data_IF_738555374864
#
_entry.id   IF_738555374864
#
_cell.length_a   1.000
_cell.length_b   1.000
_cell.length_c   1.000
_cell.angle_alpha   90.00
_cell.angle_beta   90.00
_cell.angle_gamma   90.00
#
_symmetry.space_group_name_H-M   'P 1'
#
loop_
_entity.id
_entity.type
_entity.pdbx_description
1 polymer ?
#
# COMPACT_ATOMS: atom_id res chain seq x y z
N UNK A 1 55.87 -8.36 40.05
CA UNK A 1 55.42 -7.81 41.37
C UNK A 1 54.01 -7.27 41.05
N UNK A 2 53.02 -7.55 41.21
CA UNK A 2 52.30 -6.80 42.91
C UNK A 2 51.74 -5.58 42.87
N UNK A 3 50.27 -5.09 42.63
CA UNK A 3 49.02 -5.49 42.95
C UNK A 3 48.15 -4.08 42.71
N UNK A 4 46.47 -4.35 42.28
CA UNK A 4 45.54 -5.27 42.96
C UNK A 4 44.22 -4.21 42.31
N UNK A 5 43.22 -5.03 42.02
CA UNK A 5 41.40 -4.72 42.47
C UNK A 5 41.95 -4.84 43.39
N UNK A 6 40.26 -3.95 43.96
CA UNK A 6 39.06 -4.27 43.35
C UNK A 6 37.86 -2.77 43.75
N UNK A 7 37.12 -3.38 43.70
CA UNK A 7 35.59 -3.44 44.03
C UNK A 7 34.79 -2.05 44.57
N UNK A 8 33.35 -1.25 44.56
CA UNK A 8 32.52 -1.70 45.25
C UNK A 8 31.06 -1.83 44.67
N UNK A 9 30.41 -3.22 44.73
CA UNK A 9 28.99 -3.78 44.37
C UNK A 9 28.35 -3.11 45.74
N UNK A 10 26.97 -3.50 45.36
CA UNK A 10 25.52 -3.82 46.01
C UNK A 10 24.74 -2.41 46.75
N UNK A 11 23.63 -2.53 46.88
CA UNK A 11 22.36 -3.33 47.11
C UNK A 11 21.14 -3.14 46.85
N UNK A 12 20.33 -4.09 46.63
CA UNK A 12 18.81 -3.94 46.69
C UNK A 12 18.42 -3.63 47.95
N UNK A 13 16.45 -3.96 47.77
CA UNK A 13 15.41 -3.67 48.91
C UNK A 13 14.96 -2.34 49.22
N UNK A 14 13.67 -2.46 49.60
CA UNK A 14 12.16 -3.03 50.04
C UNK A 14 11.24 -1.83 49.91
N UNK A 15 10.06 -1.88 49.27
CA UNK A 15 9.26 -2.36 50.32
C UNK A 15 7.82 -2.37 49.42
N UNK A 16 7.13 -3.17 49.59
CA UNK A 16 5.78 -3.56 49.47
C UNK A 16 4.47 -2.47 50.05
N UNK A 17 3.41 -2.35 50.08
CA UNK A 17 2.03 -2.14 50.48
C UNK A 17 0.83 -2.04 49.52
N UNK A 18 -0.25 -2.73 50.22
CA UNK A 18 -1.38 -3.24 49.11
C UNK A 18 -2.59 -2.82 49.42
N UNK A 19 -3.97 -2.54 49.04
CA UNK A 19 -5.23 -2.96 49.08
C UNK A 19 -5.78 -1.90 49.78
N UNK A 20 -7.02 -1.34 49.51
CA UNK A 20 -8.21 -2.29 48.87
C UNK A 20 -9.61 -1.69 48.27
N UNK A 21 -10.56 -2.43 47.69
CA UNK A 21 -11.95 -2.12 47.55
C UNK A 21 -13.22 -1.65 46.66
N UNK A 22 -13.85 -2.27 46.39
CA UNK A 22 -14.47 -2.46 45.11
C UNK A 22 -16.11 -0.92 45.32
N UNK A 23 -16.36 -0.90 43.73
CA UNK A 23 -18.21 -1.42 43.70
C UNK A 23 -18.84 -0.83 42.57
N UNK A 24 -19.61 -1.55 42.06
CA UNK A 24 -20.10 -1.74 40.45
C UNK A 24 -21.16 -0.21 40.35
N UNK A 25 -21.46 -0.69 39.02
CA UNK A 25 -22.39 0.49 38.75
C UNK A 25 -22.61 0.10 37.15
N UNK A 26 -24.28 -0.47 36.64
CA UNK A 26 -24.95 -0.61 35.78
C UNK A 26 -24.55 0.27 34.62
N UNK A 27 -25.11 0.04 32.80
CA UNK A 27 -25.59 -0.19 32.00
C UNK A 27 -26.43 1.00 31.67
N UNK A 28 -27.49 1.26 30.72
CA UNK A 28 -27.13 1.45 29.19
C UNK A 28 -27.27 2.27 28.28
N UNK A 29 -26.78 2.32 27.25
CA UNK A 29 -27.68 3.11 26.27
C UNK A 29 -26.63 3.70 24.69
N UNK A 30 -27.20 2.84 23.93
CA UNK A 30 -27.44 3.36 22.67
C UNK A 30 -26.57 4.69 22.05
N UNK A 31 -25.48 4.77 21.02
CA UNK A 31 -26.24 4.53 19.81
C UNK A 31 -25.45 3.66 18.60
N UNK A 32 -25.92 2.88 18.27
CA UNK A 32 -25.26 1.78 17.13
C UNK A 32 -25.46 2.86 15.66
N UNK A 33 -24.51 3.53 15.27
CA UNK A 33 -24.13 3.77 14.24
C UNK A 33 -23.78 2.76 13.42
N UNK A 34 -25.06 2.21 12.73
CA UNK A 34 -25.35 1.58 11.42
C UNK A 34 -24.57 2.62 10.08
N UNK A 35 -23.21 2.39 9.91
CA UNK A 35 -22.60 2.52 8.94
C UNK A 35 -22.86 1.78 7.91
N UNK A 36 -24.41 1.59 7.27
CA UNK A 36 -24.80 1.23 5.91
C UNK A 36 -23.71 0.91 5.28
N UNK A 37 -22.97 -0.53 5.68
CA UNK A 37 -22.06 -1.17 4.38
C UNK A 37 -22.91 -1.50 3.20
N UNK A 38 -23.22 -0.71 2.48
CA UNK A 38 -24.07 -1.15 1.17
C UNK A 38 -22.51 -1.54 0.50
N UNK A 39 -22.70 -2.62 -0.38
CA UNK A 39 -22.26 -3.55 -0.51
C UNK A 39 -21.84 -3.04 -1.70
N UNK A 40 -21.20 -2.16 -2.19
CA UNK A 40 -21.47 -1.38 -3.86
C UNK A 40 -20.30 -2.13 -4.18
N UNK A 41 -20.44 -2.87 -5.22
CA UNK A 41 -19.28 -3.43 -6.43
C UNK A 41 -18.80 -1.86 -7.17
N UNK A 42 -17.87 -1.65 -6.33
CA UNK A 42 -17.52 -0.56 -7.22
C UNK A 42 -16.91 -0.86 -8.82
N UNK A 43 -17.49 0.02 -9.46
CA UNK A 43 -17.60 0.08 -11.41
C UNK A 43 -16.06 0.40 -11.44
N UNK A 44 -15.66 0.42 -12.16
CA UNK A 44 -14.19 1.18 -12.95
C UNK A 44 -14.17 2.88 -12.89
N UNK A 45 -16.09 3.02 -12.73
CA UNK A 45 -16.21 4.76 -12.60
C UNK A 45 -15.60 5.37 -11.24
N UNK A 46 -16.23 4.22 -10.09
CA UNK A 46 -15.40 4.76 -9.03
C UNK A 46 -14.52 4.48 -8.49
N UNK A 47 -13.70 4.11 -9.14
CA UNK A 47 -11.98 3.60 -8.83
C UNK A 47 -11.80 4.96 -9.34
N UNK A 48 -12.15 5.64 -10.82
CA UNK A 48 -11.80 6.64 -11.54
C UNK A 48 -11.79 7.58 -10.76
N UNK A 49 -13.11 7.74 -10.44
CA UNK A 49 -13.14 9.05 -9.39
C UNK A 49 -12.51 8.74 -8.10
N UNK A 50 -11.95 8.04 -6.95
CA UNK A 50 -10.97 7.34 -6.34
C UNK A 50 -9.89 8.15 -6.35
N UNK A 51 -9.18 8.12 -7.91
CA UNK A 51 -8.24 7.88 -7.98
C UNK A 51 -8.12 9.78 -8.58
N UNK A 52 -8.60 10.06 -8.63
CA UNK A 52 -8.71 11.29 -8.88
C UNK A 52 -9.22 12.16 -7.98
N UNK A 53 -10.00 11.80 -6.67
CA UNK A 53 -9.76 12.48 -5.32
C UNK A 53 -8.04 12.88 -4.76
N UNK A 54 -7.03 11.68 -4.94
CA UNK A 54 -5.48 11.99 -4.83
C UNK A 54 -5.11 12.68 -5.32
N UNK A 55 -5.33 14.09 -4.23
CA UNK A 55 -4.39 15.46 -5.16
C UNK A 55 -3.33 15.32 -4.99
N UNK A 56 -2.75 14.29 -4.40
CA UNK A 56 -1.10 14.20 -3.95
C UNK A 56 -0.50 13.21 -5.21
N UNK A 57 -1.22 12.92 -6.10
CA UNK A 57 -0.52 11.94 -7.02
C UNK A 57 -0.72 12.71 -8.33
N UNK A 58 0.18 13.10 -8.93
CA UNK A 58 0.22 13.95 -10.53
C UNK A 58 -0.13 12.73 -11.51
N UNK A 59 -0.29 11.66 -11.53
CA UNK A 59 -0.36 10.63 -12.56
C UNK A 59 -0.69 9.18 -11.46
N UNK A 60 -1.90 8.83 -11.99
CA UNK A 60 -2.53 7.24 -11.40
C UNK A 60 -2.93 6.29 -12.60
N UNK A 61 -2.49 5.02 -12.52
CA UNK A 61 -3.49 3.99 -12.93
C UNK A 61 -3.40 2.85 -12.46
N UNK A 62 -4.41 2.02 -12.64
CA UNK A 62 -5.00 1.03 -11.95
C UNK A 62 -5.42 -0.10 -13.29
N UNK A 63 -4.73 -1.16 -13.63
CA UNK A 63 -4.52 -1.89 -14.42
C UNK A 63 -4.75 -3.42 -13.70
N UNK A 64 -5.08 -4.23 -14.81
CA UNK A 64 -4.93 -5.84 -14.63
C UNK A 64 -3.30 -6.68 -15.56
N UNK A 65 -3.09 -7.80 -14.97
CA UNK A 65 -2.27 -7.90 -16.11
C UNK A 65 -2.28 -8.77 -17.02
N UNK A 66 -3.15 -8.81 -17.50
CA UNK A 66 -3.46 -8.45 -19.15
C UNK A 66 -3.11 -7.42 -20.14
N UNK A 67 -3.37 -6.65 -19.55
CA UNK A 67 -3.37 -5.27 -19.58
C UNK A 67 -3.99 -4.15 -20.06
N UNK A 68 -5.54 -4.93 -19.07
CA UNK A 68 -6.40 -4.27 -19.15
C UNK A 68 -6.61 -3.02 -18.03
N UNK A 69 -6.99 -1.45 -18.42
CA UNK A 69 -7.03 -0.59 -17.43
C UNK A 69 -8.58 -0.67 -16.86
N UNK A 70 -8.86 -0.52 -15.68
CA UNK A 70 -9.48 -0.36 -14.97
C UNK A 70 -10.13 0.99 -14.56
N UNK A 71 -8.83 2.04 -14.64
CA UNK A 71 -9.06 3.38 -13.62
C UNK A 71 -7.75 4.01 -14.54
N UNK A 72 -7.73 5.28 -14.68
CA UNK A 72 -6.53 6.14 -15.11
C UNK A 72 -6.79 7.55 -14.89
N UNK A 73 -6.12 8.21 -14.49
CA UNK A 73 -5.88 9.95 -14.66
C UNK A 73 -5.44 10.30 -15.98
N UNK A 74 -4.67 9.47 -16.97
CA UNK A 74 -4.05 9.95 -17.56
C UNK A 74 -3.79 8.88 -19.09
N UNK A 75 -3.62 8.95 -20.34
CA UNK A 75 -4.08 7.68 -21.54
C UNK A 75 -2.35 6.94 -21.19
N UNK A 76 -2.22 5.94 -20.48
CA UNK A 76 -1.00 4.64 -20.59
C UNK A 76 -0.85 4.50 -22.50
N UNK A 77 0.25 4.11 -22.52
CA UNK A 77 1.00 3.81 -23.86
C UNK A 77 0.79 2.12 -23.73
N UNK A 78 0.34 1.05 -24.64
CA UNK A 78 -0.26 -0.30 -24.41
C UNK A 78 1.44 -0.91 -24.20
N UNK A 79 2.38 -0.79 -24.80
CA UNK A 79 3.93 -1.14 -24.65
C UNK A 79 4.22 -0.99 -23.34
N UNK A 80 3.65 0.25 -22.66
CA UNK A 80 4.54 0.57 -21.46
C UNK A 80 3.71 -0.09 -20.37
N UNK A 81 2.46 -0.42 -20.38
CA UNK A 81 1.64 -1.03 -19.44
C UNK A 81 2.64 -2.66 -19.48
N UNK A 82 2.27 -3.26 -20.48
CA UNK A 82 2.93 -4.67 -20.95
C UNK A 82 4.27 -4.58 -20.05
N UNK A 83 5.41 -3.59 -20.13
CA UNK A 83 6.60 -3.50 -19.50
C UNK A 83 6.21 -3.50 -18.26
N UNK A 84 5.57 -2.56 -17.91
CA UNK A 84 5.13 -2.28 -16.22
C UNK A 84 4.86 -3.84 -15.30
N UNK A 85 4.21 -4.78 -16.27
CA UNK A 85 3.99 -5.92 -15.58
C UNK A 85 4.93 -6.88 -15.42
N UNK A 86 6.50 -6.67 -16.49
CA UNK A 86 7.68 -7.22 -16.32
C UNK A 86 8.60 -7.03 -15.40
N UNK A 87 8.47 -5.82 -14.20
CA UNK A 87 9.29 -5.09 -13.60
C UNK A 87 9.17 -6.02 -12.46
N UNK A 88 8.35 -6.66 -12.07
CA UNK A 88 8.22 -7.80 -10.97
C UNK A 88 9.02 -9.47 -11.21
N UNK A 89 9.46 -9.70 -12.95
CA UNK A 89 9.95 -11.01 -12.88
C UNK A 89 11.62 -11.06 -12.60
N UNK A 90 12.55 -10.14 -13.18
CA UNK A 90 13.78 -9.96 -12.74
C UNK A 90 14.29 -8.64 -12.00
N UNK A 91 14.76 -9.09 -11.09
CA UNK A 91 14.68 -7.67 -10.14
C UNK A 91 16.39 -6.86 -10.70
N UNK A 92 17.04 -7.41 -11.14
CA UNK A 92 18.57 -7.24 -12.00
C UNK A 92 18.32 -6.35 -13.23
N UNK A 93 17.80 -6.70 -13.74
CA UNK A 93 17.11 -5.84 -15.15
C UNK A 93 16.04 -4.59 -14.56
N UNK A 94 15.58 -4.81 -13.77
CA UNK A 94 14.58 -3.31 -13.56
C UNK A 94 15.38 -2.63 -12.43
N UNK A 95 15.98 -3.15 -12.12
CA UNK A 95 17.24 -2.11 -11.12
C UNK A 95 18.25 -1.37 -12.40
N UNK A 96 18.14 -2.24 -13.16
CA UNK A 96 19.59 -1.46 -14.39
C UNK A 96 18.50 -0.89 -15.59
N UNK A 97 17.32 -1.23 -16.29
CA UNK A 97 16.35 -0.26 -16.76
C UNK A 97 15.89 0.90 -16.10
N UNK A 98 15.37 0.73 -14.89
CA UNK A 98 14.30 1.54 -14.42
C UNK A 98 12.85 1.22 -14.60
N UNK A 99 12.35 2.15 -14.40
CA UNK A 99 10.62 2.34 -14.87
C UNK A 99 10.69 3.44 -15.48
N UNK A 100 9.96 3.22 -17.15
CA UNK A 100 9.73 4.00 -18.19
C UNK A 100 8.27 4.34 -17.77
N UNK A 101 8.17 5.69 -17.89
CA UNK A 101 6.81 5.95 -18.29
C UNK A 101 6.93 7.44 -19.21
N UNK A 102 6.11 7.75 -20.11
CA UNK A 102 5.98 8.75 -21.08
C UNK A 102 7.54 8.90 -21.65
N UNK A 103 8.18 7.85 -22.15
CA UNK A 103 9.25 7.91 -22.55
C UNK A 103 10.56 8.38 -21.62
N UNK A 104 10.15 8.63 -20.71
CA UNK A 104 11.18 9.09 -19.06
C UNK A 104 11.41 8.01 -18.60
N UNK A 105 12.91 7.95 -18.25
CA UNK A 105 13.26 6.99 -17.23
C UNK A 105 13.16 7.53 -15.72
N UNK A 106 12.91 7.11 -15.12
CA UNK A 106 12.84 6.87 -13.44
C UNK A 106 13.56 5.90 -13.27
N UNK A 107 14.85 6.08 -12.54
CA UNK A 107 15.91 5.38 -11.57
C UNK A 107 15.10 4.03 -10.34
N UNK A 108 15.44 3.40 -10.52
CA UNK A 108 14.47 2.35 -9.25
C UNK A 108 15.90 2.70 -8.09
N UNK A 109 14.57 2.97 -7.03
CA UNK A 109 15.16 3.45 -5.31
C UNK A 109 15.23 2.34 -4.58
N UNK A 110 14.07 1.75 -4.94
CA UNK A 110 13.85 0.72 -4.14
C UNK A 110 12.78 -0.55 -5.07
N UNK A 111 13.83 -2.02 -4.80
CA UNK A 111 13.08 -3.29 -5.35
C UNK A 111 12.76 -4.01 -3.97
N UNK A 112 11.40 -3.92 -3.53
CA UNK A 112 11.12 -4.40 -2.87
C UNK A 112 9.47 -5.24 -3.08
N UNK A 113 9.39 -6.16 -3.70
CA UNK A 113 7.63 -6.93 -3.94
C UNK A 113 6.95 -6.91 -3.19
N UNK A 114 5.55 -6.61 -2.55
CA UNK A 114 4.76 -6.40 -3.87
C UNK A 114 5.13 -4.64 -4.39
N UNK A 115 5.95 -3.49 -4.02
CA UNK A 115 6.23 -2.27 -4.12
C UNK A 115 7.80 -1.97 -4.72
N UNK A 116 7.64 -1.37 -6.29
CA UNK A 116 9.07 -1.31 -6.65
C UNK A 116 8.78 0.22 -6.94
N UNK A 117 9.86 1.04 -6.26
CA UNK A 117 9.73 2.61 -6.36
C UNK A 117 11.04 3.78 -6.68
N UNK A 118 10.79 4.57 -7.83
CA UNK A 118 12.03 5.13 -8.50
C UNK A 118 11.68 6.97 -8.34
N UNK A 119 12.96 7.57 -8.85
CA UNK A 119 12.75 8.94 -8.90
C UNK A 119 13.29 9.20 -10.35
N UNK A 120 13.27 10.07 -10.37
CA UNK A 120 13.73 10.76 -11.78
C UNK A 120 14.05 12.35 -11.49
N UNK A 121 15.17 12.83 -11.98
CA UNK A 121 15.79 14.48 -11.22
C UNK A 121 15.72 14.85 -12.85
N UNK A 122 15.49 16.01 -13.43
CA UNK A 122 15.97 17.22 -14.61
C UNK A 122 17.14 17.88 -13.73
N UNK A 123 17.57 17.74 -14.45
CA UNK A 123 18.66 18.69 -14.19
C UNK A 123 18.84 20.07 -14.44
N UNK A 124 17.88 20.63 -15.33
CA UNK A 124 17.49 21.84 -15.93
C UNK A 124 16.57 22.33 -15.09
N UNK A 125 15.85 21.63 -14.30
CA UNK A 125 14.10 21.68 -13.93
C UNK A 125 14.35 20.98 -12.50
N UNK A 126 14.74 22.22 -11.32
CA UNK A 126 15.05 21.37 -9.76
C UNK A 126 13.67 20.30 -9.55
N UNK A 127 12.39 20.51 -10.92
CA UNK A 127 11.82 19.27 -10.37
C UNK A 127 11.95 18.03 -10.52
N UNK A 128 12.03 17.46 -9.02
CA UNK A 128 12.29 15.96 -8.81
C UNK A 128 11.31 15.39 -8.85
N UNK A 129 10.42 14.55 -9.83
CA UNK A 129 9.51 13.41 -9.99
C UNK A 129 9.59 12.06 -9.16
N UNK A 130 8.77 11.55 -8.08
CA UNK A 130 8.81 10.30 -8.21
C UNK A 130 7.91 9.06 -8.67
N UNK A 131 8.01 7.91 -9.00
CA UNK A 131 7.11 6.81 -9.19
C UNK A 131 7.11 5.49 -8.40
N UNK A 132 5.99 5.20 -8.59
CA UNK A 132 5.69 3.81 -7.43
C UNK A 132 4.94 3.24 -8.17
N UNK A 133 4.86 2.14 -8.63
CA UNK A 133 4.29 0.46 -8.75
C UNK A 133 4.32 -0.20 -7.66
N UNK A 134 2.87 -1.00 -7.17
CA UNK A 134 2.31 -2.03 -6.63
C UNK A 134 1.69 -3.21 -7.13
N UNK A 135 2.32 -4.19 -6.97
CA UNK A 135 1.58 -5.63 -7.32
C UNK A 135 0.85 -6.13 -6.43
N UNK A 136 -0.32 -6.04 -6.99
CA UNK A 136 -1.45 -6.71 -5.98
C UNK A 136 -2.09 -7.91 -6.40
N UNK A 137 -1.52 -9.33 -5.30
CA UNK A 137 -1.97 -10.18 -5.99
C UNK A 137 -3.32 -11.05 -5.54
N UNK A 138 -3.91 -11.46 -5.88
CA UNK A 138 -5.30 -12.07 -5.94
C UNK A 138 -5.55 -13.64 -6.29
N UNK A 139 -5.71 -14.37 -4.72
CA UNK A 139 -5.78 -16.20 -4.26
C UNK A 139 -6.33 -16.66 -5.71
N UNK A 140 -7.04 -15.69 -6.43
CA UNK A 140 -8.82 -16.36 -7.29
C UNK A 140 -8.62 -15.54 -8.77
N UNK A 141 -7.46 -14.70 -8.59
CA UNK A 141 -8.01 -13.99 -9.76
C UNK A 141 -6.51 -13.21 -10.31
N UNK A 142 -6.63 -12.66 -11.79
CA UNK A 142 -4.74 -12.35 -12.34
C UNK A 142 -5.09 -10.81 -10.93
N UNK A 143 -3.70 -10.84 -10.84
CA UNK A 143 -3.23 -9.81 -9.80
C UNK A 143 -3.72 -8.07 -10.65
N UNK A 144 -3.62 -7.60 -9.63
CA UNK A 144 -4.15 -5.87 -9.68
C UNK A 144 -3.09 -4.95 -9.58
N UNK A 145 -1.97 -4.63 -11.09
CA UNK A 145 -1.06 -3.10 -10.48
C UNK A 145 -1.52 -1.91 -10.57
N UNK A 146 -1.41 -1.54 -9.56
CA UNK A 146 -1.66 0.32 -9.35
C UNK A 146 0.01 1.13 -9.63
N UNK A 147 -0.02 1.97 -10.50
CA UNK A 147 1.04 2.88 -11.00
C UNK A 147 1.09 4.46 -10.62
N UNK A 148 1.64 4.90 -10.15
CA UNK A 148 1.21 6.53 -9.44
C UNK A 148 2.60 7.26 -9.73
N UNK A 149 2.92 8.78 -10.02
CA UNK A 149 3.62 9.72 -9.85
C UNK A 149 2.98 10.12 -9.45
N UNK A 150 4.31 11.25 -8.67
CA UNK A 150 4.23 12.48 -7.67
C UNK A 150 5.33 13.07 -8.01
N UNK A 151 4.89 14.68 -7.50
CA UNK A 151 6.33 15.45 -7.71
C UNK A 151 6.25 16.21 -6.10
N UNK A 152 7.01 17.56 -6.29
CA UNK A 152 7.29 18.18 -4.90
C UNK A 152 6.20 19.02 -4.91
N UNK A 153 5.83 19.18 -3.72
CA UNK A 153 5.86 18.71 -2.54
C UNK A 153 5.99 17.16 -1.88
N UNK A 154 5.20 16.07 -2.32
CA UNK A 154 5.09 14.78 -2.10
C UNK A 154 6.20 13.90 -2.30
N UNK A 155 6.60 13.23 -1.70
CA UNK A 155 7.37 12.84 -1.29
C UNK A 155 7.56 11.26 -0.93
N UNK A 156 8.26 9.91 -1.37
CA UNK A 156 7.97 8.84 -1.58
C UNK A 156 7.55 8.10 0.08
N UNK A 157 8.05 8.81 1.01
CA UNK A 157 7.44 8.47 2.67
C UNK A 157 5.86 8.51 2.17
N UNK A 158 5.63 9.60 1.83
CA UNK A 158 3.82 9.75 1.60
C UNK A 158 2.93 8.60 0.68
N UNK A 159 3.67 9.28 -0.81
CA UNK A 159 3.08 8.72 -1.67
C UNK A 159 3.18 7.22 -1.95
N UNK A 160 4.26 6.70 -1.58
CA UNK A 160 4.03 4.83 -0.98
C UNK A 160 3.29 4.36 -0.33
N UNK A 161 3.11 5.07 0.69
CA UNK A 161 1.83 4.38 1.92
C UNK A 161 0.96 4.21 1.13
N UNK A 162 0.49 5.25 0.53
CA UNK A 162 -0.60 5.85 0.38
C UNK A 162 -1.22 4.95 -1.24
N UNK A 163 -0.25 4.53 -1.72
CA UNK A 163 -0.42 3.76 -2.55
C UNK A 163 -0.91 2.25 -2.56
N UNK A 164 -0.13 1.85 -1.17
CA UNK A 164 -0.26 0.42 -0.50
C UNK A 164 -1.69 -0.05 0.02
N UNK A 165 -1.85 1.22 0.84
CA UNK A 165 -3.50 1.57 1.45
C UNK A 165 -4.28 1.62 0.07
N UNK A 166 -4.18 2.07 -0.68
CA UNK A 166 -5.45 2.16 -1.75
C UNK A 166 -5.25 0.98 -2.32
N UNK A 167 -4.01 0.75 -2.86
CA UNK A 167 -4.26 -1.14 -3.71
C UNK A 167 -5.04 -2.08 -2.69
N UNK A 168 -4.55 -2.26 -0.89
CA UNK A 168 -5.49 -2.95 0.01
C UNK A 168 -6.68 -3.07 0.20
N UNK A 169 -7.48 -1.39 -0.34
CA UNK A 169 -8.70 -1.61 -0.18
C UNK A 169 -9.71 -1.57 -1.47
N UNK A 170 -8.21 -1.19 -2.31
CA UNK A 170 -8.87 -2.19 -3.61
C UNK A 170 -9.42 -3.60 -4.16
N UNK A 171 -8.56 -4.06 -3.10
CA UNK A 171 -8.58 -5.76 -3.54
C UNK A 171 -9.73 -6.20 -2.44
N UNK A 172 -9.85 -5.45 -0.93
CA UNK A 172 -11.21 -5.70 -0.26
C UNK A 172 -12.48 -5.68 -1.24
N UNK A 173 -12.80 -4.16 -2.39
CA UNK A 173 -14.08 -4.11 -3.04
C UNK A 173 -13.99 -5.54 -4.06
N UNK A 174 -13.08 -5.81 -4.66
CA UNK A 174 -13.70 -6.88 -5.91
C UNK A 174 -13.14 -8.35 -5.45
N UNK A 175 -13.09 -8.67 -3.68
CA UNK A 175 -13.93 -10.18 -3.67
C UNK A 175 -15.38 -10.45 -3.27
N UNK A 176 -15.88 -9.30 -3.00
CA UNK A 176 -17.40 -9.54 -2.73
C UNK A 176 -18.25 -10.26 -4.23
N UNK A 177 -16.95 -10.45 -5.06
CA UNK A 177 -18.05 -10.90 -5.88
C UNK A 177 -17.88 -12.11 -6.49
N UNK A 178 -17.33 -13.11 -5.85
CA UNK A 178 -16.62 -14.41 -6.03
C UNK A 178 -17.48 -15.67 -4.83
N UNK A 179 -18.25 -15.39 -4.39
CA UNK A 179 -19.13 -16.19 -3.69
C UNK A 179 -20.55 -16.19 -3.38
N UNK A 180 -21.11 -16.85 -4.19
CA UNK A 180 -22.28 -16.71 -5.17
C UNK A 180 -22.10 -18.06 -5.52
N UNK A 181 -21.74 -18.96 -5.60
CA UNK A 181 -22.39 -20.59 -5.37
C UNK A 181 -21.22 -21.31 -4.47
N UNK A 182 -21.96 -22.36 -4.13
CA UNK A 182 -21.54 -23.33 -2.71
C UNK A 182 -20.92 -22.92 -1.44
N UNK A 183 -22.26 -21.97 -0.88
CA UNK A 183 -22.42 -22.53 0.64
C UNK A 183 -23.17 -23.24 0.70
N UNK A 184 -22.76 -24.99 0.61
CA UNK A 184 -23.39 -25.77 0.75
C UNK A 184 -24.11 -26.17 2.13
N UNK A 185 -25.32 -25.91 2.14
CA UNK A 185 -26.20 -26.21 3.78
C UNK A 185 -25.59 -27.31 4.29
N UNK A 186 -24.47 -27.69 5.41
CA UNK A 186 -24.68 -29.04 5.99
C UNK A 186 -25.44 -29.03 6.82
N UNK A 187 -26.94 -29.43 7.61
CA UNK A 187 -27.60 -29.19 8.17
C UNK A 187 -27.47 -30.95 8.70
N UNK A 188 -27.16 -30.95 10.09
CA UNK A 188 -27.18 -31.95 10.63
C UNK A 188 -27.25 -31.85 12.12
#
# INVERSE_FOLDING_TARGET
MLNGSPLLERAVSDRFQAHPVATAGSSPSRTNSSRNVTGSSVSAVTLSEELKQQKEWKNAIVFLEDGTVLASTFTPRKEEITAWTKLFLRREDTIASGIILSNEQYDVHRYHPPLIYGRRGDALNEQTEGIAICKLERPTKQPIYCLITYSHPTLSARAVPQLRDFCQTCTKFNNSFTNSSNCVICKS
#
